data_IF_535172470021
#
_entry.id   IF_535172470021
#
_cell.length_a   1.000
_cell.length_b   1.000
_cell.length_c   1.000
_cell.angle_alpha   90.00
_cell.angle_beta   90.00
_cell.angle_gamma   90.00
#
_symmetry.space_group_name_H-M   'P 1'
#
loop_
_entity.id
_entity.type
_entity.pdbx_description
1 polymer ?
#
# COMPACT_ATOMS: atom_id res chain seq x y z
N UNK A 1 12.03 -55.47 15.19
CA UNK A 1 10.44 -55.45 15.43
C UNK A 1 10.42 -53.16 14.56
N UNK A 2 11.76 -53.13 14.14
CA UNK A 2 12.24 -51.89 13.82
C UNK A 2 11.83 -51.57 12.17
N UNK A 3 11.33 -52.17 11.26
CA UNK A 3 10.78 -52.22 9.92
C UNK A 3 9.28 -52.27 9.73
N UNK A 4 8.91 -52.46 10.99
CA UNK A 4 7.12 -52.81 10.64
C UNK A 4 6.80 -50.99 11.27
N UNK A 5 7.57 -50.15 12.23
CA UNK A 5 7.32 -49.39 12.68
C UNK A 5 8.00 -47.97 11.68
N UNK A 6 8.89 -48.17 10.73
CA UNK A 6 9.50 -47.22 9.63
C UNK A 6 8.12 -47.33 8.60
N UNK A 7 7.49 -47.99 8.24
CA UNK A 7 5.83 -48.09 7.06
C UNK A 7 4.77 -47.92 7.77
N UNK A 8 4.76 -47.08 8.75
CA UNK A 8 3.63 -46.58 9.40
C UNK A 8 3.32 -45.37 9.74
N UNK A 9 4.99 -44.71 9.83
CA UNK A 9 5.71 -43.14 9.90
C UNK A 9 5.67 -42.81 8.42
N UNK A 10 5.20 -44.04 7.18
CA UNK A 10 5.95 -43.15 6.04
C UNK A 10 4.00 -42.51 5.02
N UNK A 11 3.59 -43.53 6.08
CA UNK A 11 1.97 -43.49 5.02
C UNK A 11 0.96 -42.42 6.30
N UNK A 12 1.75 -41.74 7.47
CA UNK A 12 1.46 -40.65 8.05
C UNK A 12 1.71 -39.46 7.83
N UNK A 13 2.77 -39.51 7.03
CA UNK A 13 3.49 -38.27 6.10
C UNK A 13 2.92 -37.92 4.62
N UNK A 14 1.58 -38.37 4.14
CA UNK A 14 1.28 -38.02 2.85
C UNK A 14 -0.58 -38.09 3.56
N UNK A 15 -0.94 -37.62 4.47
CA UNK A 15 -2.43 -37.91 4.83
C UNK A 15 -2.26 -36.41 5.71
N UNK A 16 -1.28 -35.27 5.98
CA UNK A 16 -1.29 -34.28 6.92
C UNK A 16 -1.44 -33.08 5.68
N UNK A 17 -0.55 -33.39 4.94
CA UNK A 17 -0.69 -32.35 3.52
C UNK A 17 -1.90 -31.78 2.93
N UNK A 18 -2.74 -32.65 3.27
CA UNK A 18 -3.94 -32.45 2.88
C UNK A 18 -5.07 -31.46 3.40
N UNK A 19 -4.65 -31.00 4.92
CA UNK A 19 -5.82 -30.76 5.75
C UNK A 19 -5.17 -29.09 6.15
N UNK A 20 -3.67 -28.62 5.57
CA UNK A 20 -3.77 -26.71 6.02
C UNK A 20 -4.24 -25.55 5.33
N UNK A 21 -4.55 -26.34 3.98
CA UNK A 21 -5.45 -25.14 3.04
C UNK A 21 -7.09 -25.13 2.75
N UNK A 22 -7.71 -24.69 3.87
CA UNK A 22 -9.07 -24.32 4.39
C UNK A 22 -9.12 -23.31 5.71
N UNK A 23 -8.56 -23.09 6.05
CA UNK A 23 -8.82 -21.81 6.96
C UNK A 23 -7.52 -20.23 6.70
N UNK A 24 -7.94 -19.95 5.82
CA UNK A 24 -7.46 -18.87 5.33
C UNK A 24 -8.24 -17.78 3.87
N UNK A 25 -9.69 -18.01 4.27
CA UNK A 25 -10.69 -17.26 3.29
C UNK A 25 -11.06 -16.38 4.40
N UNK A 26 -10.87 -15.43 5.09
CA UNK A 26 -11.43 -14.16 4.97
C UNK A 26 -10.59 -13.16 5.30
N UNK A 27 -9.96 -12.55 4.45
CA UNK A 27 -9.04 -11.66 4.02
C UNK A 27 -9.94 -10.74 3.57
N UNK A 28 -10.87 -10.39 3.77
CA UNK A 28 -11.68 -8.91 4.00
C UNK A 28 -10.91 -7.77 4.47
N UNK A 29 -9.67 -8.01 4.65
CA UNK A 29 -9.03 -6.86 4.85
C UNK A 29 -8.85 -5.57 4.03
N UNK A 30 -10.42 -4.71 4.36
CA UNK A 30 -10.77 -3.31 3.93
C UNK A 30 -9.51 -2.72 4.24
N UNK A 31 -8.23 -2.96 3.70
CA UNK A 31 -6.97 -1.43 3.60
C UNK A 31 -7.59 -0.47 3.47
N UNK A 32 -7.98 0.54 4.01
CA UNK A 32 -8.57 1.43 3.45
C UNK A 32 -6.89 2.21 2.87
N UNK A 33 -7.45 2.61 1.70
CA UNK A 33 -6.54 3.15 0.85
C UNK A 33 -6.03 4.46 1.74
N UNK A 34 -4.72 5.10 2.01
CA UNK A 34 -3.99 5.41 1.99
C UNK A 34 -3.77 6.64 1.54
N UNK A 35 -3.74 7.76 1.21
CA UNK A 35 -3.39 9.19 0.36
C UNK A 35 -1.70 9.46 0.78
N UNK A 36 -1.55 9.35 -0.48
CA UNK A 36 0.30 9.67 -0.64
C UNK A 36 0.67 11.20 0.48
N UNK A 37 1.75 10.38 1.17
CA UNK A 37 2.05 11.84 1.67
C UNK A 37 3.30 12.36 1.38
N UNK A 38 3.39 13.77 1.85
CA UNK A 38 3.96 14.93 0.60
C UNK A 38 5.41 15.06 1.54
N UNK A 39 6.32 15.34 1.00
CA UNK A 39 7.69 16.04 2.11
C UNK A 39 7.40 17.51 2.62
N UNK A 40 7.52 18.38 3.48
CA UNK A 40 7.48 19.75 3.78
C UNK A 40 8.79 20.76 3.37
N UNK A 41 9.04 21.17 2.20
CA UNK A 41 10.09 21.89 2.15
C UNK A 41 9.64 23.38 2.38
N UNK A 42 9.81 23.66 3.34
CA UNK A 42 9.81 25.42 4.07
C UNK A 42 10.19 26.63 3.13
N UNK A 43 9.66 27.26 2.20
CA UNK A 43 9.73 28.44 1.62
C UNK A 43 9.46 29.74 2.23
N UNK A 44 10.13 30.34 2.86
CA UNK A 44 10.18 31.54 3.18
C UNK A 44 9.80 32.68 2.30
N UNK A 45 8.41 33.02 2.61
CA UNK A 45 8.32 34.72 1.51
C UNK A 45 8.05 35.59 2.72
N UNK A 46 8.72 37.35 2.99
CA UNK A 46 8.36 38.07 3.50
C UNK A 46 7.48 38.98 2.38
N UNK A 47 6.25 39.22 2.84
CA UNK A 47 5.23 40.25 2.41
C UNK A 47 4.41 41.06 3.25
N UNK A 48 4.81 42.48 2.81
CA UNK A 48 4.67 43.73 3.76
C UNK A 48 4.62 43.83 5.13
N UNK A 49 5.94 43.30 5.33
CA UNK A 49 6.72 43.09 6.76
C UNK A 49 6.55 41.72 7.38
N UNK A 50 5.44 40.83 6.38
CA UNK A 50 5.09 39.77 7.44
C UNK A 50 6.03 38.66 6.65
N UNK A 51 5.58 37.70 7.65
CA UNK A 51 6.78 36.22 7.00
C UNK A 51 6.04 34.69 6.73
N UNK A 52 5.71 34.66 5.33
CA UNK A 52 4.91 33.58 4.90
C UNK A 52 5.85 32.74 4.99
N UNK A 53 4.95 31.40 5.56
CA UNK A 53 6.10 30.38 5.09
C UNK A 53 5.25 28.86 4.09
N UNK A 54 5.38 28.69 3.11
CA UNK A 54 5.09 27.71 2.34
C UNK A 54 5.57 26.25 1.90
N UNK A 55 5.14 25.30 3.02
CA UNK A 55 6.11 24.15 3.08
C UNK A 55 5.61 23.33 1.95
N UNK A 56 4.99 23.62 0.81
CA UNK A 56 4.86 22.93 -0.76
C UNK A 56 5.10 23.98 -1.78
N UNK A 57 5.93 24.88 -1.65
CA UNK A 57 6.09 25.79 -2.82
C UNK A 57 6.90 25.02 -3.97
N UNK A 58 8.12 23.93 -3.79
CA UNK A 58 7.98 23.04 -4.40
C UNK A 58 7.36 22.42 -5.32
N UNK A 59 5.89 21.67 -4.78
CA UNK A 59 4.80 21.21 -5.72
C UNK A 59 4.64 22.22 -7.25
N UNK A 60 5.31 23.47 -7.45
CA UNK A 60 4.57 24.33 -8.69
C UNK A 60 5.62 24.09 -9.45
N UNK A 61 6.52 23.41 -9.50
CA UNK A 61 8.01 22.75 -10.31
C UNK A 61 7.35 22.07 -11.28
N UNK A 62 6.36 22.15 -12.53
CA UNK A 62 5.85 21.48 -13.07
C UNK A 62 6.87 20.20 -14.36
N UNK A 63 7.88 20.80 -14.17
CA UNK A 63 8.66 19.90 -14.64
C UNK A 63 9.72 19.09 -14.28
N UNK A 64 9.80 19.11 -12.39
CA UNK A 64 10.24 18.32 -11.42
C UNK A 64 9.76 16.92 -11.20
N UNK A 65 10.65 15.93 -11.33
CA UNK A 65 10.04 14.48 -11.76
C UNK A 65 9.46 14.00 -10.13
N UNK A 66 9.96 15.06 -9.14
CA UNK A 66 9.47 14.48 -7.66
C UNK A 66 8.14 15.11 -7.72
N UNK A 67 7.82 16.10 -8.37
CA UNK A 67 6.45 16.55 -8.53
C UNK A 67 5.57 15.65 -9.51
N UNK A 68 5.71 15.15 -10.58
CA UNK A 68 5.40 14.93 -11.21
C UNK A 68 4.84 13.00 -10.29
N UNK A 69 5.91 12.09 -10.06
CA UNK A 69 5.66 11.64 -9.37
C UNK A 69 4.46 11.20 -8.27
N UNK A 70 4.55 12.55 -7.40
CA UNK A 70 3.30 12.85 -6.35
C UNK A 70 2.62 12.95 -6.79
N UNK A 71 2.27 13.06 -8.29
CA UNK A 71 1.03 13.81 -8.93
C UNK A 71 0.21 11.84 -9.25
N UNK A 72 1.13 11.79 -9.94
CA UNK A 72 1.28 10.52 -10.14
C UNK A 72 0.23 9.59 -8.98
N UNK A 73 0.80 8.93 -7.78
CA UNK A 73 0.31 8.87 -6.77
C UNK A 73 -1.00 9.61 -6.57
N UNK A 74 -0.94 10.69 -6.05
CA UNK A 74 -2.47 10.98 -6.06
C UNK A 74 -3.85 10.55 -7.01
N UNK A 75 -3.10 10.56 -8.09
CA UNK A 75 -4.08 10.07 -9.52
C UNK A 75 -4.22 8.98 -9.64
N UNK A 76 -3.47 8.22 -8.65
CA UNK A 76 -3.50 6.12 -8.42
C UNK A 76 -4.33 6.15 -7.62
N UNK A 77 -4.38 7.18 -6.47
CA UNK A 77 -5.41 7.07 -5.24
C UNK A 77 -6.36 7.60 -5.34
N UNK A 78 -7.02 8.32 -5.96
CA UNK A 78 -8.10 9.22 -6.80
C UNK A 78 -9.00 8.09 -7.77
N UNK A 79 -8.46 7.72 -8.57
CA UNK A 79 -9.06 6.37 -9.36
C UNK A 79 -9.16 5.35 -8.56
N UNK A 80 -8.33 5.05 -8.02
CA UNK A 80 -8.49 3.55 -6.26
C UNK A 80 -10.12 4.18 -6.01
N UNK A 81 -9.90 5.46 -5.66
CA UNK A 81 -11.58 5.67 -4.23
C UNK A 81 -12.17 5.67 -5.27
N UNK A 82 -12.49 6.44 -6.76
CA UNK A 82 -13.86 7.06 -7.07
C UNK A 82 -14.01 5.27 -8.02
N UNK A 83 -13.44 4.63 -8.59
CA UNK A 83 -13.79 3.21 -8.94
C UNK A 83 -15.42 2.69 -8.68
N UNK A 84 -15.83 2.89 -7.47
CA UNK A 84 -17.22 2.34 -7.06
C UNK A 84 -18.15 3.38 -7.36
N UNK A 85 -17.95 4.52 -8.05
CA UNK A 85 -18.79 5.74 -8.71
C UNK A 85 -18.74 5.70 -10.04
N UNK A 86 -18.01 4.70 -10.78
CA UNK A 86 -18.32 5.16 -12.50
C UNK A 86 -19.44 4.68 -13.27
N UNK A 87 -20.12 3.91 -12.40
CA UNK A 87 -21.43 3.65 -13.73
C UNK A 87 -22.78 3.58 -12.75
N UNK A 88 -22.43 5.54 -12.03
CA UNK A 88 -23.80 6.02 -11.84
C UNK A 88 -24.18 7.27 -12.47
#
# INVERSE_FOLDING_TARGET
MKKRILLTLLVFSLSTFAFTNIMAQDVNSSTMLQPPTTEKKPKITDINGDRMVDNYFWLREKSNPAVIAHLEAENAYGAALMKPTEGL
#
